data_IF_696229570624
#
_entry.id   IF_696229570624
#
_cell.length_a   1.000
_cell.length_b   1.000
_cell.length_c   1.000
_cell.angle_alpha   90.00
_cell.angle_beta   90.00
_cell.angle_gamma   90.00
#
_symmetry.space_group_name_H-M   'P 1'
#
loop_
_entity.id
_entity.type
_entity.pdbx_description
1 polymer ?
#
# COMPACT_ATOMS: atom_id res chain seq x y z
N UNK A 1 12.11 -23.60 9.13
CA UNK A 1 11.06 -23.00 7.73
C UNK A 1 9.73 -23.16 8.69
N UNK A 2 8.99 -21.76 8.67
CA UNK A 2 8.96 -20.42 8.00
C UNK A 2 9.07 -19.21 9.13
N UNK A 3 10.01 -18.43 9.67
CA UNK A 3 10.02 -17.21 9.92
C UNK A 3 9.68 -16.34 8.76
N UNK A 4 10.46 -16.49 8.22
CA UNK A 4 10.36 -15.37 6.77
C UNK A 4 9.67 -14.58 6.54
N UNK A 5 8.42 -15.27 6.49
CA UNK A 5 7.06 -14.60 6.00
C UNK A 5 6.47 -13.69 6.72
N UNK A 6 6.79 -13.92 8.06
CA UNK A 6 6.33 -12.73 8.80
C UNK A 6 7.01 -11.75 9.35
N UNK A 7 8.03 -11.42 8.99
CA UNK A 7 8.90 -10.83 9.83
C UNK A 7 9.09 -9.56 8.18
N UNK A 8 8.81 -9.73 6.69
CA UNK A 8 8.83 -9.49 5.68
C UNK A 8 7.33 -8.57 5.76
N UNK A 9 6.51 -9.19 5.97
CA UNK A 9 5.33 -8.49 6.26
C UNK A 9 5.18 -7.50 6.84
N UNK A 10 5.62 -8.12 8.53
CA UNK A 10 5.80 -6.49 9.24
C UNK A 10 6.43 -5.19 9.11
N UNK A 11 8.13 -5.62 8.29
CA UNK A 11 8.84 -4.40 7.49
C UNK A 11 8.08 -3.71 6.62
N UNK A 12 7.19 -4.49 5.38
CA UNK A 12 6.33 -3.64 4.33
C UNK A 12 5.41 -2.74 5.28
N UNK A 13 4.35 -3.31 6.42
CA UNK A 13 3.68 -2.90 7.10
C UNK A 13 4.20 -1.63 7.86
N UNK A 14 5.38 -1.62 8.22
CA UNK A 14 5.87 -0.33 9.17
C UNK A 14 6.12 0.46 7.86
N UNK A 15 6.92 0.51 6.61
CA UNK A 15 7.36 0.96 5.68
C UNK A 15 5.81 1.99 4.86
N UNK A 16 4.84 1.06 4.60
CA UNK A 16 3.68 1.68 4.27
C UNK A 16 3.35 2.89 5.27
N UNK A 17 2.95 2.72 6.86
CA UNK A 17 3.08 3.49 7.71
C UNK A 17 3.84 4.60 7.61
N UNK A 18 5.07 4.72 7.19
CA UNK A 18 5.89 5.33 7.19
C UNK A 18 5.52 6.32 5.73
N UNK A 19 4.96 5.84 4.69
CA UNK A 19 4.66 6.30 3.86
C UNK A 19 3.29 7.17 3.68
N UNK A 20 2.54 6.36 4.53
CA UNK A 20 0.81 7.36 4.93
C UNK A 20 1.66 8.35 5.34
N UNK A 21 2.25 8.49 6.80
CA UNK A 21 2.59 9.86 7.21
C UNK A 21 3.04 10.83 6.65
N UNK A 22 4.47 10.54 5.65
CA UNK A 22 5.02 11.41 4.86
C UNK A 22 4.80 11.92 3.81
N UNK A 23 4.24 10.60 3.14
CA UNK A 23 3.58 11.37 1.85
C UNK A 23 2.37 11.57 1.62
N UNK A 24 1.45 11.00 2.29
CA UNK A 24 -0.49 11.40 2.81
C UNK A 24 -0.27 12.40 3.78
N UNK A 25 0.23 12.81 4.35
CA UNK A 25 0.08 13.03 6.15
C UNK A 25 -0.99 12.31 7.14
N UNK A 26 -1.05 11.49 6.36
CA UNK A 26 -2.44 10.53 7.06
C UNK A 26 -1.89 9.72 8.18
N UNK A 27 -2.81 9.55 9.76
CA UNK A 27 -2.09 9.28 10.58
C UNK A 27 -3.00 7.81 10.73
N UNK A 28 -2.40 6.57 9.76
CA UNK A 28 -3.39 5.56 9.54
C UNK A 28 -4.10 5.08 11.01
N UNK A 29 -5.16 4.34 10.58
CA UNK A 29 -5.88 3.96 11.98
C UNK A 29 -4.74 2.32 12.72
N UNK A 30 -4.45 2.82 13.67
CA UNK A 30 -3.94 1.70 14.35
C UNK A 30 -4.52 1.05 15.28
N UNK A 31 -5.35 -0.79 14.65
CA UNK A 31 -3.89 -1.30 13.93
C UNK A 31 -4.36 -1.22 12.70
N UNK A 32 -3.23 -0.97 11.47
CA UNK A 32 -3.39 -1.42 10.13
C UNK A 32 -3.73 -3.02 10.22
N UNK A 33 -4.79 -3.04 9.42
CA UNK A 33 -5.06 -4.88 9.17
C UNK A 33 -5.11 -4.91 7.89
N UNK A 34 -4.63 -6.06 7.19
CA UNK A 34 -4.87 -6.20 5.93
C UNK A 34 -6.60 -5.98 5.66
N UNK A 35 -7.22 -6.25 6.08
CA UNK A 35 -8.88 -5.90 5.69
C UNK A 35 -8.94 -4.09 5.57
N UNK A 36 -7.67 -3.44 6.39
CA UNK A 36 -8.32 -1.59 5.92
C UNK A 36 -8.36 -1.36 4.73
N UNK A 37 -9.28 -0.77 4.03
CA UNK A 37 -9.72 -0.22 3.15
C UNK A 37 -8.77 1.39 2.89
N UNK A 38 -8.21 1.78 1.34
CA UNK A 38 -7.61 2.56 1.62
C UNK A 38 -8.56 4.09 1.60
N UNK A 39 -9.59 3.43 0.38
CA UNK A 39 -10.71 4.99 0.25
C UNK A 39 -11.55 4.87 0.75
N UNK A 40 -12.51 3.66 1.67
CA UNK A 40 -13.40 3.88 2.54
C UNK A 40 -13.26 3.65 3.67
N UNK A 41 -11.63 3.45 3.94
CA UNK A 41 -11.41 3.03 5.83
C UNK A 41 -10.90 4.54 5.90
N UNK A 42 -9.70 4.36 5.08
CA UNK A 42 -8.64 5.80 5.14
C UNK A 42 -9.20 7.62 4.62
N UNK A 43 -9.85 7.23 3.60
CA UNK A 43 -10.64 7.96 3.10
C UNK A 43 -9.64 8.32 1.85
N UNK A 44 -8.92 7.94 1.47
CA UNK A 44 -7.71 8.41 0.12
C UNK A 44 -8.01 8.61 -0.92
N UNK A 45 -8.17 9.95 -1.78
CA UNK A 45 -8.66 9.98 -3.32
C UNK A 45 -7.77 8.74 -4.34
N UNK A 46 -7.96 8.62 -5.65
CA UNK A 46 -7.57 8.10 -6.33
C UNK A 46 -5.98 9.01 -6.52
N UNK A 47 -5.98 10.01 -6.25
CA UNK A 47 -4.44 10.86 -6.33
C UNK A 47 -3.92 10.80 -5.60
N UNK A 48 -4.14 10.24 -4.29
CA UNK A 48 -3.39 9.92 -3.06
C UNK A 48 -3.16 8.71 -3.48
N UNK A 49 -3.40 7.39 -3.91
CA UNK A 49 -3.20 5.95 -4.24
C UNK A 49 -1.90 6.33 -5.46
N UNK A 50 -1.83 7.57 -6.17
CA UNK A 50 -1.17 7.47 -7.22
C UNK A 50 0.55 8.35 -6.59
N UNK A 51 0.08 9.35 -5.43
CA UNK A 51 1.56 9.66 -5.16
C UNK A 51 1.87 8.73 -4.11
N UNK A 52 0.95 8.13 -3.77
CA UNK A 52 1.69 6.78 -2.39
C UNK A 52 2.21 5.61 -3.43
N UNK A 53 2.03 5.84 -4.33
CA UNK A 53 3.17 4.87 -5.35
C UNK A 53 4.39 5.60 -5.94
N UNK A 54 4.06 6.40 -5.85
CA UNK A 54 5.38 7.22 -5.95
C UNK A 54 6.68 7.29 -5.10
N UNK A 55 5.56 7.48 -3.59
CA UNK A 55 6.94 7.33 -2.40
C UNK A 55 7.07 6.27 -2.65
N UNK A 56 6.45 5.02 -2.27
CA UNK A 56 7.07 3.65 -2.15
C UNK A 56 8.00 3.78 -3.24
N UNK A 57 8.10 4.01 -4.39
CA UNK A 57 9.35 3.74 -5.53
C UNK A 57 10.64 4.71 -5.63
N UNK A 58 10.19 5.75 -4.54
CA UNK A 58 11.24 6.71 -3.88
C UNK A 58 11.96 5.38 -3.09
N UNK A 59 11.19 5.51 -2.13
CA UNK A 59 11.49 4.65 -0.68
C UNK A 59 12.37 3.43 -1.49
N UNK A 60 11.83 2.42 -1.94
CA UNK A 60 12.81 1.22 -2.36
C UNK A 60 14.04 1.99 -3.00
N UNK A 61 13.66 3.00 -3.76
CA UNK A 61 14.85 3.14 -4.67
C UNK A 61 14.68 2.21 -6.14
N UNK A 62 13.54 2.20 -6.49
CA UNK A 62 12.90 1.12 -7.77
C UNK A 62 12.06 1.15 -8.16
N UNK A 63 11.54 1.36 -9.62
CA UNK A 63 10.71 1.27 -10.13
C UNK A 63 9.00 -0.15 -9.92
N UNK A 64 8.05 0.57 -9.60
CA UNK A 64 7.19 -0.12 -8.83
C UNK A 64 6.00 -0.25 -10.16
N UNK A 65 5.47 -0.98 -10.44
CA UNK A 65 4.56 -0.88 -11.78
C UNK A 65 2.94 -0.26 -10.88
N UNK A 66 2.80 0.47 -10.03
CA UNK A 66 1.51 0.43 -9.45
C UNK A 66 0.71 1.30 -10.32
N UNK A 67 1.11 2.34 -11.17
CA UNK A 67 0.50 2.34 -12.22
C UNK A 67 -1.08 1.33 -12.89
N UNK A 68 -0.31 -0.06 -12.85
CA UNK A 68 -0.89 -1.53 -13.31
C UNK A 68 -2.06 -1.71 -11.98
N UNK A 69 -1.81 -1.39 -11.02
CA UNK A 69 -2.52 -1.83 -9.77
C UNK A 69 -3.60 -0.92 -9.70
N UNK A 70 -3.32 0.56 -10.33
CA UNK A 70 -4.63 1.49 -9.98
C UNK A 70 -5.52 1.12 -11.14
N UNK A 71 -5.00 0.90 -12.72
CA UNK A 71 -5.93 0.83 -13.47
C UNK A 71 -6.58 -0.78 -13.13
N UNK A 72 -6.32 -1.62 -13.07
CA UNK A 72 -6.83 -3.19 -12.23
C UNK A 72 -7.76 -2.24 -11.29
N UNK A 73 -7.59 -1.83 -10.35
CA UNK A 73 -8.73 -0.97 -9.42
C UNK A 73 -9.74 -0.27 -10.37
N UNK A 74 -9.31 0.52 -11.09
CA UNK A 74 -9.99 1.00 -12.04
C UNK A 74 -11.41 0.51 -13.09
N UNK A 75 -11.26 -0.08 -13.14
CA UNK A 75 -12.18 -1.62 -13.71
C UNK A 75 -12.64 -2.46 -12.27
N UNK A 76 -12.35 -2.39 -11.59
CA UNK A 76 -12.90 -3.38 -10.84
C UNK A 76 -14.26 -2.35 -9.92
N UNK A 77 -15.53 -3.25 -9.76
CA UNK A 77 -16.82 -2.37 -9.34
C UNK A 77 -16.34 -1.94 -8.07
N UNK A 78 -15.47 -2.48 -6.86
CA UNK A 78 -14.60 -1.73 -5.94
C UNK A 78 -13.14 -1.60 -6.24
N UNK A 79 -13.55 -0.20 -6.42
CA UNK A 79 -12.23 0.61 -6.52
C UNK A 79 -10.80 1.36 -5.87
N UNK A 80 -11.80 -0.17 -4.31
CA UNK A 80 -11.03 -0.01 -3.00
C UNK A 80 -9.64 -0.94 -3.33
N UNK A 81 -8.63 -0.27 -2.64
CA UNK A 81 -7.39 -1.15 -2.67
C UNK A 81 -6.80 -1.71 -0.83
N UNK A 82 -6.94 -2.82 -0.42
CA UNK A 82 -6.96 -3.33 0.72
C UNK A 82 -5.34 -3.01 1.05
N UNK A 83 -4.99 -2.60 2.09
CA UNK A 83 -3.31 -3.02 2.58
C UNK A 83 -3.05 -4.35 2.45
N UNK A 84 -3.95 -5.24 2.70
CA UNK A 84 -3.38 -6.71 2.65
C UNK A 84 -2.98 -7.18 0.79
N UNK A 85 -3.62 -6.73 0.01
CA UNK A 85 -3.58 -6.31 -1.54
C UNK A 85 -2.14 -5.55 -2.11
N UNK A 86 -2.01 -4.22 -1.36
CA UNK A 86 -1.06 -3.98 -1.43
C UNK A 86 0.41 -4.55 -0.71
N UNK A 87 0.29 -4.94 0.57
CA UNK A 87 1.44 -5.91 0.70
C UNK A 87 2.03 -7.00 0.04
N UNK A 88 1.06 -7.42 -0.21
CA UNK A 88 1.24 -8.55 -1.51
C UNK A 88 1.52 -8.06 -2.95
N UNK A 89 1.34 -6.76 -3.39
CA UNK A 89 1.79 -6.70 -4.50
C UNK A 89 3.38 -6.14 -4.33
N UNK A 90 3.69 -5.59 -3.34
CA UNK A 90 4.81 -5.30 -2.88
C UNK A 90 5.82 -6.21 -2.72
N UNK A 91 5.54 -7.21 -1.88
CA UNK A 91 6.24 -8.79 -2.01
C UNK A 91 6.26 -9.35 -3.10
N UNK A 92 5.57 -9.15 -3.81
CA UNK A 92 5.60 -9.88 -5.43
C UNK A 92 6.48 -9.04 -6.29
N UNK A 93 6.30 -8.13 -6.01
CA UNK A 93 7.46 -6.52 -6.75
C UNK A 93 9.29 -6.58 -6.14
N UNK A 94 9.31 -7.15 -4.64
CA UNK A 94 10.08 -6.58 -4.07
C UNK A 94 11.66 -7.44 -4.17
#
# INVERSE_FOLDING_TARGET
MNAATNESDMEILDDLRQVFRDGLGVEPVDPITPATRFFADLGLASIDAVVLGEELQKRYGRPLPFNDLLAELGGRAERDLTVGELVVFLQQNL
#
